data_IF_590262362988
#
_entry.id   IF_590262362988
#
_cell.length_a   1.000
_cell.length_b   1.000
_cell.length_c   1.000
_cell.angle_alpha   90.00
_cell.angle_beta   90.00
_cell.angle_gamma   90.00
#
_symmetry.space_group_name_H-M   'P 1'
#
loop_
_entity.id
_entity.type
_entity.pdbx_description
1 polymer ?
#
# COMPACT_ATOMS: atom_id res chain seq x y z
N UNK A 1 -2.08 2.19 -17.48
CA UNK A 1 -2.80 1.04 -16.20
C UNK A 1 -1.67 0.01 -16.15
N UNK A 2 -1.06 -0.56 -15.18
CA UNK A 2 -0.34 -1.53 -14.70
C UNK A 2 -1.76 -2.01 -13.65
N UNK A 3 -2.07 -3.02 -14.64
CA UNK A 3 -3.59 -3.45 -13.32
C UNK A 3 -2.67 -4.59 -12.22
N UNK A 4 -2.71 -4.25 -11.04
CA UNK A 4 -2.40 -4.85 -9.87
C UNK A 4 -3.16 -6.46 -9.89
N UNK A 5 -3.23 -6.99 -9.52
CA UNK A 5 -3.96 -8.20 -9.15
C UNK A 5 -4.40 -8.01 -7.41
N UNK A 6 -6.44 -8.39 -7.63
CA UNK A 6 -6.61 -7.89 -6.35
C UNK A 6 -6.62 -9.31 -5.33
N UNK A 7 -6.33 -8.83 -3.67
CA UNK A 7 -5.87 -9.75 -2.62
C UNK A 7 -6.80 -10.65 -2.44
N UNK A 8 -6.99 -11.97 -2.93
CA UNK A 8 -7.81 -12.96 -2.77
C UNK A 8 -7.54 -13.02 -1.02
N UNK A 9 -8.40 -13.27 -0.19
CA UNK A 9 -8.87 -13.34 1.23
C UNK A 9 -8.75 -15.17 1.53
N UNK A 10 -8.45 -16.20 0.68
CA UNK A 10 -8.13 -17.41 0.54
C UNK A 10 -6.65 -18.18 0.82
N UNK A 11 -5.66 -17.11 0.99
CA UNK A 11 -4.77 -17.57 1.39
C UNK A 11 -3.80 -16.45 2.26
N UNK A 12 -2.80 -16.47 2.98
CA UNK A 12 -2.11 -15.29 3.62
C UNK A 12 -1.45 -14.45 2.86
N UNK A 13 -2.36 -13.81 2.51
CA UNK A 13 -2.10 -12.75 1.46
C UNK A 13 -1.29 -11.54 1.88
N UNK A 14 -0.05 -11.40 1.85
CA UNK A 14 0.66 -9.85 1.31
C UNK A 14 -0.34 -9.15 0.53
N UNK A 15 -0.86 -7.86 1.05
CA UNK A 15 -1.82 -7.11 0.57
C UNK A 15 -1.69 -5.58 0.95
N UNK A 16 -1.81 -4.65 0.02
CA UNK A 16 -1.71 -3.10 0.35
C UNK A 16 -3.14 -2.93 -0.05
N UNK A 17 -4.14 -1.85 0.84
CA UNK A 17 -5.15 -1.27 1.10
C UNK A 17 -5.39 0.23 0.71
N UNK A 18 -5.77 0.70 0.42
CA UNK A 18 -6.16 2.21 0.13
C UNK A 18 -7.19 2.99 0.28
N UNK A 19 -7.28 3.98 1.23
CA UNK A 19 -8.09 4.43 1.39
C UNK A 19 -8.40 6.09 1.25
N UNK A 20 -9.78 6.78 1.20
CA UNK A 20 -10.04 7.86 0.54
C UNK A 20 -10.13 8.83 1.98
N UNK A 21 -9.79 8.04 3.23
CA UNK A 21 -9.91 8.80 4.67
C UNK A 21 -8.74 8.36 5.55
N UNK A 22 -8.51 9.31 6.93
CA UNK A 22 -7.58 8.42 7.74
C UNK A 22 -7.97 7.56 8.09
N UNK A 23 -7.71 6.78 9.55
CA UNK A 23 -7.65 5.51 10.31
C UNK A 23 -8.06 4.37 9.51
N UNK A 24 -7.81 4.38 7.93
CA UNK A 24 -8.60 2.97 7.36
C UNK A 24 -10.08 2.36 7.36
N UNK A 25 -10.53 3.67 7.68
CA UNK A 25 -11.67 3.25 7.74
C UNK A 25 -12.25 2.89 6.28
N UNK A 26 -13.56 1.34 6.53
CA UNK A 26 -13.66 0.36 5.72
C UNK A 26 -14.65 1.37 4.59
N UNK A 27 -15.49 2.42 4.88
CA UNK A 27 -16.10 3.37 4.08
C UNK A 27 -16.05 3.62 3.02
N UNK A 28 -14.47 3.99 3.25
CA UNK A 28 -13.45 5.22 2.12
C UNK A 28 -12.69 3.71 1.18
N UNK A 29 -12.83 2.96 1.15
CA UNK A 29 -11.83 1.86 0.24
C UNK A 29 -11.52 2.42 -1.08
N UNK A 30 -10.78 2.03 -1.72
CA UNK A 30 -10.77 3.01 -3.26
C UNK A 30 -10.32 1.46 -3.54
N UNK A 31 -8.85 0.81 -3.30
CA UNK A 31 -8.62 -0.40 -3.61
C UNK A 31 -7.46 -1.32 -3.23
N UNK A 32 -7.55 -2.37 -3.28
CA UNK A 32 -6.70 -3.47 -2.80
C UNK A 32 -5.46 -4.22 -3.81
N UNK A 33 -4.47 -4.31 -3.48
CA UNK A 33 -3.13 -4.98 -4.65
C UNK A 33 -2.36 -5.61 -3.77
N UNK A 34 -1.93 -6.49 -4.38
CA UNK A 34 -0.47 -7.72 -3.86
C UNK A 34 0.45 -7.14 -4.66
N UNK A 35 1.53 -5.86 -3.56
CA UNK A 35 2.64 -5.72 -4.51
C UNK A 35 3.54 -6.63 -4.93
N UNK A 36 4.92 -6.28 -5.56
CA UNK A 36 5.92 -7.42 -6.42
C UNK A 36 6.89 -6.73 -5.95
N UNK A 37 8.27 -7.25 -6.13
CA UNK A 37 9.69 -7.16 -6.37
C UNK A 37 10.29 -5.70 -7.07
N UNK A 38 9.30 -5.68 -7.73
CA UNK A 38 9.52 -4.69 -8.91
C UNK A 38 9.83 -3.10 -8.57
N UNK A 39 9.51 -2.70 -7.79
CA UNK A 39 9.24 -1.61 -7.19
C UNK A 39 9.17 -0.47 -8.08
N UNK A 40 7.45 -0.79 -8.40
CA UNK A 40 6.81 0.34 -9.26
C UNK A 40 6.09 0.88 -8.98
N UNK A 41 6.08 2.47 -9.08
CA UNK A 41 5.08 3.82 -8.93
C UNK A 41 4.14 3.75 -9.07
N UNK A 42 3.36 3.40 -8.42
CA UNK A 42 1.93 3.12 -8.29
C UNK A 42 0.90 5.40 -8.37
N UNK A 43 0.34 5.67 -9.20
CA UNK A 43 0.22 6.86 -9.28
C UNK A 43 -1.30 6.83 -8.99
N UNK A 44 -2.28 7.69 -7.42
CA UNK A 44 -3.57 8.25 -7.65
C UNK A 44 -3.44 9.34 -7.33
N UNK A 45 -5.20 9.25 -7.56
CA UNK A 45 -5.49 11.14 -7.51
C UNK A 45 -5.12 11.46 -6.31
N UNK A 46 -5.66 11.18 -4.60
CA UNK A 46 -5.44 11.16 -3.65
C UNK A 46 -5.67 9.98 -2.71
N UNK A 47 -4.80 9.58 -1.57
CA UNK A 47 -5.32 9.25 -0.58
C UNK A 47 -4.60 9.87 1.06
N UNK A 48 -5.86 8.40 1.75
CA UNK A 48 -5.18 9.35 3.09
C UNK A 48 -4.84 8.10 4.22
N UNK A 49 -4.99 6.87 3.98
CA UNK A 49 -4.60 5.78 4.66
C UNK A 49 -4.14 5.05 3.65
N UNK A 50 -3.54 3.87 4.49
CA UNK A 50 -3.05 2.24 3.54
C UNK A 50 -2.90 1.74 4.58
N UNK A 51 -3.43 0.40 4.57
CA UNK A 51 -3.63 -0.72 5.34
C UNK A 51 -2.47 -1.69 4.68
N UNK A 52 -1.15 -2.21 5.15
CA UNK A 52 -0.03 -3.23 5.11
C UNK A 52 -0.23 -4.05 5.63
N UNK A 53 -0.10 -5.24 4.83
CA UNK A 53 -0.75 -6.63 5.04
C UNK A 53 0.69 -7.49 4.88
N UNK A 54 1.94 -7.95 5.55
CA UNK A 54 2.31 -8.95 5.04
C UNK A 54 1.91 -10.74 5.15
N UNK A 55 2.56 -11.61 5.53
CA UNK A 55 2.76 -12.80 5.42
C UNK A 55 3.53 -13.18 7.13
N UNK A 56 3.43 -14.80 7.24
CA UNK A 56 3.79 -15.09 8.60
C UNK A 56 5.86 -15.35 8.06
N UNK A 57 5.66 -15.55 6.53
CA UNK A 57 7.00 -16.09 5.83
C UNK A 57 7.67 -14.40 5.34
N UNK A 58 6.82 -13.91 4.65
CA UNK A 58 7.61 -12.80 3.78
C UNK A 58 7.00 -11.37 4.48
N UNK A 59 7.45 -10.31 4.65
CA UNK A 59 7.04 -8.98 4.63
C UNK A 59 6.63 -7.71 3.72
N UNK A 60 5.93 -7.14 3.44
CA UNK A 60 5.53 -5.79 3.03
C UNK A 60 5.70 -4.84 3.47
N UNK A 61 6.78 -3.72 2.45
CA UNK A 61 7.41 -2.37 2.57
C UNK A 61 6.79 -1.38 1.63
N UNK A 62 6.33 -0.59 2.29
CA UNK A 62 5.32 0.62 1.69
C UNK A 62 6.31 1.92 1.88
N UNK A 63 6.56 2.27 0.62
CA UNK A 63 6.77 3.92 0.30
C UNK A 63 6.06 5.26 0.05
N UNK A 64 5.78 6.08 1.16
CA UNK A 64 4.28 6.71 0.25
C UNK A 64 5.06 8.28 -0.23
N UNK A 65 4.34 8.93 -1.27
CA UNK A 65 4.75 9.71 -1.51
C UNK A 65 3.94 11.05 -1.67
N UNK A 66 4.14 12.41 -0.87
CA UNK A 66 3.20 12.94 -1.54
C UNK A 66 2.78 13.92 -2.64
N UNK A 67 3.71 13.24 -3.86
CA UNK A 67 3.24 13.63 -5.55
C UNK A 67 3.11 12.21 -6.25
N UNK A 68 2.66 12.75 -7.54
CA UNK A 68 2.58 11.50 -8.62
C UNK A 68 3.60 10.51 -9.36
N UNK A 69 4.95 11.20 -8.90
CA UNK A 69 5.62 10.97 -9.51
C UNK A 69 7.30 9.73 -8.60
N UNK A 70 6.80 10.15 -7.19
CA UNK A 70 7.28 8.71 -6.58
C UNK A 70 8.75 9.57 -6.12
N UNK A 71 9.01 11.07 -5.81
CA UNK A 71 9.66 11.77 -5.13
C UNK A 71 9.91 12.50 -3.81
N UNK A 72 8.92 12.29 -3.32
CA UNK A 72 8.85 13.58 -2.57
C UNK A 72 8.33 12.26 -1.25
N UNK A 73 8.90 11.83 -0.47
CA UNK A 73 8.59 10.97 0.46
C UNK A 73 7.94 11.68 1.61
N UNK A 74 6.96 10.74 1.94
CA UNK A 74 6.30 10.97 3.21
C UNK A 74 6.21 10.19 4.28
N UNK A 75 6.18 8.63 3.88
CA UNK A 75 6.03 7.72 4.79
C UNK A 75 6.96 6.11 3.85
N UNK A 76 7.76 5.80 5.29
CA UNK A 76 7.95 4.79 5.01
C UNK A 76 7.70 3.48 6.30
N UNK A 77 6.94 2.50 5.64
CA UNK A 77 6.03 1.56 6.67
C UNK A 77 7.07 0.49 7.34
N UNK A 78 8.18 0.32 6.81
CA UNK A 78 9.18 -0.61 7.05
C UNK A 78 8.20 -1.94 6.78
N UNK A 79 9.49 -2.94 7.31
CA UNK A 79 8.85 -4.31 7.01
C UNK A 79 7.87 -4.83 7.98
N UNK A 80 6.47 -5.54 6.95
CA UNK A 80 5.32 -5.83 8.11
C UNK A 80 5.15 -7.12 7.93
N UNK A 81 4.97 -8.14 8.68
CA UNK A 81 4.45 -9.70 8.78
C UNK A 81 2.54 -9.63 9.02
N UNK A 82 2.78 -8.16 10.22
CA UNK A 82 1.20 -8.48 10.54
C UNK A 82 0.08 -7.01 9.85
N UNK A 83 -1.21 -7.29 10.08
CA UNK A 83 -1.78 -6.04 9.38
C UNK A 83 -1.82 -4.97 10.20
N UNK A 84 -1.24 -3.86 9.60
CA UNK A 84 -0.44 -2.23 9.79
C UNK A 84 -1.87 -0.97 9.39
N UNK A 85 -2.27 -0.47 9.86
CA UNK A 85 -3.09 0.74 9.55
C UNK A 85 -2.04 2.35 9.52
N UNK A 86 -1.47 2.74 8.28
CA UNK A 86 -0.50 4.09 8.14
C UNK A 86 -1.74 4.95 8.09
N UNK A 87 -2.06 6.18 8.34
CA UNK A 87 -2.20 7.44 7.85
C UNK A 87 -1.23 8.50 6.83
N UNK A 88 -1.58 8.69 5.64
CA UNK A 88 -0.87 9.22 4.76
C UNK A 88 -1.45 10.32 3.75
N UNK A 89 -1.98 11.75 5.02
CA UNK A 89 -3.21 12.59 4.47
C UNK A 89 -2.29 13.21 3.22
N UNK A 90 -3.32 13.33 2.08
CA UNK A 90 -3.26 13.90 0.74
C UNK A 90 -1.88 13.05 -0.05
N UNK A 91 -1.80 11.84 0.42
CA UNK A 91 -0.50 10.97 -0.69
C UNK A 91 -1.30 10.99 -2.39
N UNK A 92 -0.09 10.52 -3.08
CA UNK A 92 -0.62 10.85 -4.54
C UNK A 92 0.32 9.52 -5.06
N UNK A 93 1.20 9.04 -4.57
CA UNK A 93 1.87 7.76 -5.21
C UNK A 93 2.83 6.97 -4.34
N UNK A 94 2.89 5.78 -4.49
CA UNK A 94 3.48 4.61 -3.81
C UNK A 94 3.63 3.66 -3.94
N UNK A 95 5.24 2.93 -3.84
CA UNK A 95 6.10 2.09 -4.16
C UNK A 95 6.11 1.27 -3.33
N UNK A 96 5.79 -0.44 -3.38
CA UNK A 96 5.22 -1.14 -2.37
C UNK A 96 6.33 -2.53 -3.13
N UNK A 97 7.06 -3.20 -1.54
CA UNK A 97 7.91 -4.13 -2.05
C UNK A 97 7.11 -5.70 -1.33
N UNK A 98 7.34 -6.74 -1.68
CA UNK A 98 6.79 -8.15 -1.08
C UNK A 98 7.84 -8.64 -1.54
N UNK A 99 8.27 -9.86 -0.75
CA UNK A 99 9.02 -10.76 -1.22
C UNK A 99 10.47 -10.00 -1.61
N UNK A 100 11.34 -9.58 -0.90
CA UNK A 100 12.40 -8.81 -1.64
C UNK A 100 13.48 -8.49 -0.03
#
# INVERSE_FOLDING_TARGET
MVFSKPCSFESPTECVTIFGAENCSEGNFILNYTPTCAGNCYQYSSFDSITVQGNTIDSTNCYVYSDINCKDLILETGDHQDTTCFNTPGAQSMICYFDC
#
